data_IF_527601652593
#
_entry.id   IF_527601652593
#
_cell.length_a   1.000
_cell.length_b   1.000
_cell.length_c   1.000
_cell.angle_alpha   90.00
_cell.angle_beta   90.00
_cell.angle_gamma   90.00
#
_symmetry.space_group_name_H-M   'P 1'
#
loop_
_entity.id
_entity.type
_entity.pdbx_description
1 polymer ?
#
# COMPACT_ATOMS: atom_id res chain seq x y z
N UNK A 1 67.45 -13.95 -47.59
CA UNK A 1 67.87 -13.90 -46.80
C UNK A 1 66.95 -13.12 -45.83
N UNK A 2 66.74 -13.48 -44.93
CA UNK A 2 66.38 -14.94 -44.14
C UNK A 2 65.36 -15.82 -43.85
N UNK A 3 65.26 -17.33 -43.84
CA UNK A 3 64.53 -17.96 -43.27
C UNK A 3 64.84 -19.23 -42.21
N UNK A 4 64.88 -19.19 -41.49
CA UNK A 4 65.33 -19.62 -40.47
C UNK A 4 64.49 -20.19 -39.30
N UNK A 5 64.27 -21.24 -37.71
CA UNK A 5 63.19 -22.33 -38.69
C UNK A 5 62.18 -22.39 -37.32
N UNK A 6 61.45 -23.59 -37.50
CA UNK A 6 60.50 -24.11 -36.47
C UNK A 6 61.59 -25.07 -35.24
N UNK A 7 60.98 -25.01 -34.49
CA UNK A 7 61.32 -25.53 -33.05
C UNK A 7 59.60 -26.19 -32.26
N UNK A 8 59.54 -27.32 -32.29
CA UNK A 8 58.71 -28.03 -31.87
C UNK A 8 59.02 -28.29 -30.50
N UNK A 9 57.84 -27.96 -30.10
CA UNK A 9 57.88 -27.94 -28.50
C UNK A 9 56.96 -28.70 -27.81
N UNK A 10 57.04 -30.39 -27.14
CA UNK A 10 56.51 -31.44 -26.95
C UNK A 10 55.79 -31.06 -26.04
N UNK A 11 54.65 -32.05 -26.27
CA UNK A 11 53.40 -32.13 -25.09
C UNK A 11 53.68 -32.41 -24.04
N UNK A 12 52.93 -32.33 -22.80
CA UNK A 12 53.55 -33.03 -21.89
C UNK A 12 52.44 -34.08 -21.86
N UNK A 13 52.90 -35.53 -20.95
CA UNK A 13 51.80 -36.27 -20.73
C UNK A 13 50.82 -36.06 -19.61
N UNK A 14 49.58 -36.55 -19.88
CA UNK A 14 48.36 -36.06 -18.96
C UNK A 14 48.85 -37.10 -17.76
N UNK A 15 48.31 -37.04 -16.63
CA UNK A 15 48.50 -37.61 -15.48
C UNK A 15 47.07 -38.82 -15.72
N UNK A 16 47.37 -39.78 -14.69
CA UNK A 16 46.36 -41.23 -15.19
C UNK A 16 45.13 -40.60 -13.92
N UNK A 17 44.30 -41.06 -14.50
CA UNK A 17 42.96 -40.41 -13.49
C UNK A 17 42.43 -41.43 -12.63
N UNK A 18 42.55 -41.71 -11.16
CA UNK A 18 42.58 -42.22 -10.08
C UNK A 18 40.74 -42.22 -10.05
N UNK A 19 40.46 -43.37 -9.87
CA UNK A 19 39.25 -43.43 -9.36
C UNK A 19 38.35 -42.83 -8.34
N UNK A 20 37.67 -42.06 -8.46
CA UNK A 20 36.98 -41.65 -7.14
C UNK A 20 36.09 -42.52 -6.84
N UNK A 21 36.02 -42.45 -5.71
CA UNK A 21 35.07 -43.88 -4.93
C UNK A 21 33.70 -43.77 -4.95
N UNK A 22 32.62 -44.14 -5.10
CA UNK A 22 31.28 -44.01 -5.88
C UNK A 22 30.74 -43.41 -4.17
N UNK A 23 30.15 -42.18 -4.50
CA UNK A 23 29.53 -41.01 -3.53
C UNK A 23 27.97 -41.99 -3.51
N UNK A 24 28.02 -42.12 -1.89
CA UNK A 24 26.48 -42.79 -1.47
C UNK A 24 24.84 -42.27 -2.29
N UNK A 25 24.08 -43.37 -2.67
CA UNK A 25 23.09 -42.20 -3.28
C UNK A 25 21.67 -42.19 -2.39
N UNK A 26 22.18 -41.11 -1.71
CA UNK A 26 21.11 -40.58 -0.76
C UNK A 26 20.92 -38.86 -0.05
N UNK A 27 21.69 -37.75 -0.31
CA UNK A 27 21.10 -36.62 -0.38
C UNK A 27 20.15 -36.14 -1.20
N UNK A 28 19.24 -36.24 -2.22
CA UNK A 28 19.13 -35.35 -2.98
C UNK A 28 17.41 -34.99 -2.67
N UNK A 29 17.13 -35.65 -2.01
CA UNK A 29 15.03 -36.04 -1.64
C UNK A 29 14.98 -35.05 -0.29
N UNK A 30 15.96 -34.79 0.70
CA UNK A 30 15.82 -34.34 1.95
C UNK A 30 15.83 -32.09 1.73
N UNK A 31 17.41 -32.05 0.72
CA UNK A 31 17.74 -30.76 0.22
C UNK A 31 16.17 -29.91 -0.46
N UNK A 32 15.65 -31.14 -1.32
CA UNK A 32 14.15 -30.77 -1.96
C UNK A 32 13.03 -30.29 -1.24
N UNK A 33 12.52 -31.25 -0.45
CA UNK A 33 11.61 -30.99 0.16
C UNK A 33 11.42 -29.73 1.46
N UNK A 34 12.97 -29.68 1.64
CA UNK A 34 12.96 -28.34 2.97
C UNK A 34 12.95 -27.07 1.98
N UNK A 35 13.50 -27.08 1.06
CA UNK A 35 13.28 -26.02 -0.01
C UNK A 35 11.84 -25.89 -0.26
N UNK A 36 10.98 -26.74 -0.75
CA UNK A 36 9.31 -26.14 -1.07
C UNK A 36 8.52 -26.20 0.46
N UNK A 37 9.15 -26.74 1.56
CA UNK A 37 8.54 -25.95 3.07
C UNK A 37 8.81 -25.01 2.84
N UNK A 38 10.35 -24.08 3.39
CA UNK A 38 9.95 -22.60 3.38
C UNK A 38 9.87 -21.81 2.11
N UNK A 39 9.70 -22.38 1.05
CA UNK A 39 8.93 -21.65 0.00
C UNK A 39 7.61 -21.44 0.10
N UNK A 40 6.65 -22.25 0.80
CA UNK A 40 5.43 -22.62 1.26
C UNK A 40 5.35 -21.57 2.24
N UNK A 41 6.26 -21.67 3.26
CA UNK A 41 6.03 -20.99 4.38
C UNK A 41 6.69 -19.62 3.86
N UNK A 42 7.17 -18.97 3.22
CA UNK A 42 7.23 -17.91 2.58
C UNK A 42 6.51 -17.12 1.75
N UNK A 43 5.60 -17.62 1.02
CA UNK A 43 4.52 -17.69 0.74
C UNK A 43 3.14 -17.08 1.34
N UNK A 44 2.83 -18.22 2.33
CA UNK A 44 1.68 -17.89 3.35
C UNK A 44 2.36 -16.65 4.43
N UNK A 45 3.63 -16.26 4.66
CA UNK A 45 4.09 -15.19 5.32
C UNK A 45 3.39 -13.88 4.36
N UNK A 46 3.78 -14.14 2.86
CA UNK A 46 3.81 -12.32 1.70
C UNK A 46 2.18 -12.32 1.89
N UNK A 47 0.98 -13.80 2.54
CA UNK A 47 -0.25 -13.70 1.83
C UNK A 47 -0.41 -12.60 3.03
N UNK A 48 0.06 -12.80 4.33
CA UNK A 48 -0.59 -12.34 5.55
C UNK A 48 0.25 -11.01 6.13
N UNK A 49 1.65 -10.44 5.20
CA UNK A 49 2.10 -9.48 5.22
C UNK A 49 1.04 -8.72 4.43
N UNK A 50 0.68 -8.96 2.91
CA UNK A 50 -0.21 -7.86 2.05
C UNK A 50 -2.14 -7.82 2.58
N UNK A 51 -2.35 -8.62 3.68
CA UNK A 51 -3.35 -8.87 4.16
C UNK A 51 -3.58 -8.10 5.73
N UNK A 52 -3.09 -7.41 6.34
CA UNK A 52 -1.93 -7.05 7.06
C UNK A 52 -1.92 -5.38 6.25
N UNK A 53 -1.06 -4.90 4.90
CA UNK A 53 -0.77 -3.68 4.56
C UNK A 53 -2.15 -3.09 4.47
N UNK A 54 -3.11 -4.10 3.40
CA UNK A 54 -4.28 -4.20 3.00
C UNK A 54 -5.45 -3.70 4.09
N UNK A 55 -5.59 -3.76 5.26
CA UNK A 55 -5.97 -3.70 6.46
C UNK A 55 -5.84 -2.33 6.70
N UNK A 56 -4.81 -2.02 6.93
CA UNK A 56 -3.96 -0.78 7.39
C UNK A 56 -4.56 0.53 6.31
N UNK A 57 -4.18 0.24 5.39
CA UNK A 57 -4.42 1.04 3.92
C UNK A 57 -6.28 1.34 4.12
N UNK A 58 -7.03 0.02 4.19
CA UNK A 58 -8.48 0.41 4.48
C UNK A 58 -8.19 1.38 5.82
N UNK A 59 -8.17 1.39 6.84
CA UNK A 59 -8.44 1.77 8.01
C UNK A 59 -8.07 3.34 7.92
N UNK A 60 -6.99 3.49 6.91
CA UNK A 60 -5.80 4.57 7.09
C UNK A 60 -7.07 5.83 5.82
N UNK A 61 -8.12 5.15 4.73
CA UNK A 61 -8.79 5.65 3.72
C UNK A 61 -10.41 6.19 4.67
N UNK A 62 -10.96 4.96 5.74
CA UNK A 62 -11.91 5.23 5.94
C UNK A 62 -12.04 6.77 7.40
N UNK A 63 -10.04 6.75 7.88
CA UNK A 63 -10.12 7.86 8.93
C UNK A 63 -10.14 9.11 8.05
N UNK A 64 -9.49 9.51 6.83
CA UNK A 64 -9.59 10.03 5.89
C UNK A 64 -10.88 10.89 5.99
N UNK A 65 -11.51 9.54 5.42
CA UNK A 65 -12.99 9.93 5.04
C UNK A 65 -14.05 10.46 5.99
N UNK A 66 -14.04 10.06 7.74
CA UNK A 66 -14.01 11.00 8.29
C UNK A 66 -13.93 12.43 8.56
N UNK A 67 -12.40 12.62 8.41
CA UNK A 67 -11.86 13.64 8.36
C UNK A 67 -12.54 14.71 7.76
N UNK A 68 -12.55 14.52 6.12
CA UNK A 68 -13.00 15.06 5.38
C UNK A 68 -14.79 15.42 5.40
N UNK A 69 -15.39 14.10 6.21
CA UNK A 69 -17.28 14.71 6.46
C UNK A 69 -17.09 15.40 7.68
N UNK A 70 -16.03 15.45 8.66
CA UNK A 70 -15.95 16.79 9.77
C UNK A 70 -15.76 17.63 9.13
N UNK A 71 -14.47 17.91 8.21
CA UNK A 71 -14.13 19.39 7.46
C UNK A 71 -15.80 20.12 6.76
N UNK A 72 -16.27 19.14 6.01
CA UNK A 72 -17.66 19.99 5.47
C UNK A 72 -19.07 20.14 6.55
N UNK A 73 -18.88 19.66 7.35
CA UNK A 73 -19.77 20.03 8.77
C UNK A 73 -18.66 21.10 9.18
N UNK A 74 -17.93 21.14 9.55
CA UNK A 74 -17.07 22.47 10.00
C UNK A 74 -17.21 23.83 9.51
N UNK A 75 -17.22 23.57 8.14
CA UNK A 75 -17.40 24.39 7.47
C UNK A 75 -18.95 24.85 6.61
N UNK A 76 -19.73 23.81 6.36
CA UNK A 76 -21.05 24.35 6.06
C UNK A 76 -22.17 24.79 7.09
N UNK A 77 -21.70 23.97 8.47
CA UNK A 77 -22.82 24.82 9.79
C UNK A 77 -22.55 26.40 10.05
N UNK A 78 -20.96 26.49 10.25
CA UNK A 78 -21.45 28.15 10.35
C UNK A 78 -21.74 29.32 8.85
N UNK A 79 -21.63 28.32 7.86
CA UNK A 79 -21.49 29.20 6.72
C UNK A 79 -23.32 29.18 6.41
N UNK A 80 -24.14 28.27 6.82
CA UNK A 80 -25.38 28.66 6.83
C UNK A 80 -25.91 29.06 8.03
N UNK A 81 -25.29 29.04 9.14
CA UNK A 81 -25.78 29.79 10.51
C UNK A 81 -25.70 31.38 9.92
N UNK A 82 -24.55 31.73 9.19
CA UNK A 82 -24.18 32.70 8.65
C UNK A 82 -25.09 34.02 7.96
N UNK A 83 -25.54 32.55 6.92
CA UNK A 83 -26.14 32.88 5.82
C UNK A 83 -27.49 33.54 6.51
N UNK A 84 -28.11 32.83 7.27
CA UNK A 84 -29.41 32.69 8.13
C UNK A 84 -29.53 34.13 8.87
N UNK A 85 -28.16 34.09 9.70
CA UNK A 85 -28.50 35.23 10.49
C UNK A 85 -28.36 36.79 9.37
N UNK A 86 -27.76 37.24 8.33
CA UNK A 86 -27.58 37.87 7.38
C UNK A 86 -28.73 38.36 6.86
N UNK A 87 -29.63 37.05 6.59
CA UNK A 87 -31.18 37.03 5.43
C UNK A 87 -31.72 37.62 5.92
N UNK A 88 -32.37 37.80 7.58
CA UNK A 88 -32.90 37.78 8.52
C UNK A 88 -32.90 39.45 9.08
N UNK A 89 -31.23 39.67 9.19
CA UNK A 89 -30.88 41.11 10.29
C UNK A 89 -31.01 42.14 8.30
N UNK A 90 -30.85 41.63 7.19
CA UNK A 90 -31.11 42.29 5.91
C UNK A 90 -33.23 42.91 5.77
N UNK A 91 -34.02 41.95 6.21
CA UNK A 91 -35.36 42.38 6.36
C UNK A 91 -35.51 43.12 7.25
N UNK A 92 -34.90 43.34 8.32
CA UNK A 92 -35.16 43.75 9.61
C UNK A 92 -34.69 45.42 9.97
N UNK A 93 -35.40 46.30 9.05
CA UNK A 93 -35.05 48.01 9.42
C UNK A 93 -33.49 48.31 9.37
N UNK A 94 -33.07 49.50 8.63
CA UNK A 94 -32.49 50.36 8.19
C UNK A 94 -31.21 50.38 8.98
N UNK A 95 -30.73 50.06 10.31
CA UNK A 95 -29.29 49.97 11.13
C UNK A 95 -28.15 49.41 10.86
N UNK A 96 -29.31 47.80 10.39
CA UNK A 96 -28.35 46.57 10.45
C UNK A 96 -27.76 46.46 8.60
N UNK A 97 -27.76 46.96 7.85
CA UNK A 97 -27.78 46.63 6.97
C UNK A 97 -25.84 45.90 6.57
N UNK A 98 -24.98 47.02 7.08
CA UNK A 98 -23.63 46.88 7.19
C UNK A 98 -23.33 45.05 7.76
N UNK A 99 -23.75 45.04 9.29
CA UNK A 99 -23.89 43.77 10.13
C UNK A 99 -24.23 42.61 8.78
N UNK A 100 -25.36 42.63 8.34
CA UNK A 100 -25.86 41.78 7.38
C UNK A 100 -25.07 41.17 6.34
N UNK A 101 -24.56 42.78 5.70
CA UNK A 101 -23.56 42.34 4.71
C UNK A 101 -22.54 41.58 4.95
N UNK A 102 -21.77 41.85 6.24
CA UNK A 102 -20.52 41.56 6.43
C UNK A 102 -20.82 39.83 6.49
N UNK A 103 -21.76 39.33 7.29
CA UNK A 103 -21.97 38.13 7.39
C UNK A 103 -22.29 37.69 6.34
N UNK A 104 -22.73 37.95 5.40
CA UNK A 104 -23.34 37.36 3.86
C UNK A 104 -21.97 37.31 3.10
N UNK A 105 -21.32 38.31 3.35
CA UNK A 105 -19.48 37.80 3.01
C UNK A 105 -18.85 37.05 3.49
N UNK A 106 -18.78 36.85 4.63
CA UNK A 106 -18.20 35.90 5.55
C UNK A 106 -19.02 34.16 5.35
N UNK A 107 -20.22 34.55 5.24
CA UNK A 107 -20.98 32.79 4.76
C UNK A 107 -20.44 32.73 3.10
N UNK A 108 -20.62 33.57 2.03
CA UNK A 108 -20.30 33.58 0.44
C UNK A 108 -18.42 32.86 1.05
N UNK A 109 -17.68 33.52 1.30
CA UNK A 109 -16.31 33.17 1.41
C UNK A 109 -16.29 31.46 2.13
N UNK A 110 -17.24 31.06 2.78
CA UNK A 110 -17.01 29.53 3.63
C UNK A 110 -17.94 29.00 2.87
N UNK A 111 -18.73 29.40 1.75
CA UNK A 111 -19.27 28.61 0.48
C UNK A 111 -18.41 28.21 -0.40
N UNK A 112 -17.65 28.85 -1.07
CA UNK A 112 -16.63 29.30 -1.95
C UNK A 112 -15.39 28.46 -1.61
N UNK A 113 -15.27 28.07 -0.23
CA UNK A 113 -13.98 27.42 0.35
C UNK A 113 -14.69 25.74 0.25
N UNK A 114 -15.64 25.67 0.89
CA UNK A 114 -16.65 24.26 0.28
C UNK A 114 -16.55 23.73 -0.48
N UNK A 115 -16.72 24.76 -1.41
CA UNK A 115 -16.87 24.57 -3.01
C UNK A 115 -15.89 23.82 -3.69
N UNK A 116 -14.89 24.44 -2.87
CA UNK A 116 -13.18 24.42 -3.64
C UNK A 116 -12.80 23.21 -3.14
N UNK A 117 -12.91 22.80 -1.72
CA UNK A 117 -12.55 21.46 -1.22
C UNK A 117 -13.08 20.43 -1.69
N UNK A 118 -13.99 20.56 -1.66
CA UNK A 118 -15.24 18.89 -2.58
C UNK A 118 -15.18 18.03 -1.57
N UNK A 119 -15.61 18.62 0.11
CA UNK A 119 -14.75 17.98 0.94
C UNK A 119 -15.95 16.47 0.33
N UNK A 120 -17.33 16.25 0.37
CA UNK A 120 -18.23 15.38 0.25
C UNK A 120 -17.76 14.48 -0.54
N UNK A 121 -17.16 14.76 -1.89
CA UNK A 121 -16.40 13.77 -2.67
C UNK A 121 -15.44 13.29 -2.19
N UNK A 122 -14.13 14.01 -2.00
CA UNK A 122 -13.30 13.21 -1.19
C UNK A 122 -13.71 11.98 -0.25
N UNK A 123 -14.67 12.70 0.90
CA UNK A 123 -15.33 11.55 1.63
C UNK A 123 -15.66 9.98 0.97
N UNK A 124 -16.47 10.30 0.00
CA UNK A 124 -17.23 8.91 -0.63
C UNK A 124 -15.64 8.18 -1.65
N UNK A 125 -15.07 9.18 -1.94
CA UNK A 125 -13.72 8.75 -2.73
C UNK A 125 -12.55 7.89 -1.97
N UNK A 126 -12.62 8.20 -0.68
CA UNK A 126 -11.92 7.72 0.64
C UNK A 126 -12.54 6.05 0.90
N UNK A 127 -14.15 6.20 1.11
CA UNK A 127 -14.65 5.60 1.43
C UNK A 127 -14.41 4.12 0.51
N UNK A 128 -15.12 4.30 -0.60
CA UNK A 128 -14.62 3.53 -2.25
C UNK A 128 -13.33 3.17 -2.34
N UNK A 129 -11.94 3.73 -1.73
CA UNK A 129 -11.05 3.06 -1.52
C UNK A 129 -10.56 2.28 -0.63
N UNK A 130 -11.00 2.42 0.52
CA UNK A 130 -10.98 1.91 1.79
C UNK A 130 -12.05 0.05 1.73
N UNK A 131 -12.77 -0.27 0.67
CA UNK A 131 -13.99 -0.72 0.61
C UNK A 131 -12.70 -1.87 -0.39
N UNK A 132 -11.98 -0.90 -1.49
CA UNK A 132 -11.50 -1.68 -2.18
C UNK A 132 -9.87 -2.89 -1.12
N UNK A 133 -9.44 -1.61 -0.20
CA UNK A 133 -8.81 -2.60 0.31
C UNK A 133 -9.36 -3.44 0.93
N UNK A 134 -10.22 -3.69 1.51
CA UNK A 134 -10.80 -4.42 2.40
C UNK A 134 -11.08 -5.66 1.68
N UNK A 135 -12.02 -6.14 0.19
CA UNK A 135 -11.63 -6.38 -0.83
C UNK A 135 -10.62 -7.46 -0.89
N UNK A 136 -8.85 -6.90 -1.03
CA UNK A 136 -8.27 -7.37 -1.30
C UNK A 136 -7.52 -8.34 0.50
N UNK A 137 -8.26 -7.41 1.22
CA UNK A 137 -7.41 -8.35 2.48
C UNK A 137 -8.19 -9.39 2.42
N UNK A 138 -9.58 -9.24 2.54
CA UNK A 138 -10.17 -10.63 2.28
C UNK A 138 -9.37 -11.56 1.42
N UNK A 139 -9.77 -11.11 0.33
CA UNK A 139 -8.70 -12.49 -0.88
C UNK A 139 -7.23 -12.91 -0.41
N UNK A 140 -6.55 -12.05 -0.14
CA UNK A 140 -4.98 -12.15 0.23
C UNK A 140 -5.55 -13.98 1.75
N UNK A 141 -6.57 -13.49 2.76
CA UNK A 141 -6.76 -13.89 3.97
C UNK A 141 -7.51 -15.63 3.11
N UNK A 142 -8.58 -15.33 2.35
CA UNK A 142 -9.10 -16.44 1.63
C UNK A 142 -7.89 -17.67 0.77
N UNK A 143 -7.00 -16.83 0.07
CA UNK A 143 -5.96 -17.35 -0.16
C UNK A 143 -5.27 -18.50 0.29
N UNK A 144 -4.84 -17.13 1.66
CA UNK A 144 -3.55 -18.09 2.57
C UNK A 144 -4.13 -19.17 3.30
N UNK A 145 -5.55 -18.99 3.97
CA UNK A 145 -6.22 -19.82 4.73
C UNK A 145 -7.23 -21.44 4.17
N UNK A 146 -7.35 -21.03 2.96
CA UNK A 146 -7.98 -22.28 2.24
C UNK A 146 -7.87 -22.42 1.11
N UNK A 147 -7.00 -21.51 0.29
CA UNK A 147 -6.39 -22.30 -1.05
C UNK A 147 -4.86 -22.20 -0.98
N UNK A 148 -3.94 -21.87 -0.24
CA UNK A 148 -2.77 -22.15 -0.38
C UNK A 148 -2.59 -23.92 -0.21
N UNK A 149 -2.89 -24.30 0.96
CA UNK A 149 -2.87 -25.68 1.25
C UNK A 149 -3.24 -26.64 -0.30
N UNK A 150 -4.20 -26.13 -0.98
CA UNK A 150 -4.45 -27.28 -2.48
C UNK A 150 -3.69 -26.79 -3.66
N UNK A 151 -2.87 -25.39 -3.48
CA UNK A 151 -2.18 -24.74 -4.43
C UNK A 151 -0.82 -25.18 -4.75
N UNK A 152 -0.04 -25.29 -5.78
CA UNK A 152 1.31 -25.42 -5.75
C UNK A 152 2.05 -24.23 -5.85
N UNK A 153 3.31 -24.17 -5.61
CA UNK A 153 4.01 -23.30 -5.48
C UNK A 153 3.86 -21.98 -6.78
N UNK A 154 3.88 -22.22 -7.88
CA UNK A 154 3.41 -21.72 -8.84
C UNK A 154 2.21 -20.91 -8.74
N UNK A 155 0.98 -21.70 -8.53
CA UNK A 155 -0.31 -21.10 -8.19
C UNK A 155 -0.44 -19.87 -7.11
N UNK A 156 0.19 -20.08 -6.26
CA UNK A 156 -0.05 -19.52 -5.05
C UNK A 156 1.14 -18.05 -5.07
N UNK A 157 2.37 -18.16 -6.26
CA UNK A 157 3.15 -17.16 -6.68
C UNK A 157 2.01 -16.16 -7.53
N UNK A 158 1.35 -16.56 -8.52
CA UNK A 158 0.60 -16.15 -9.53
C UNK A 158 -0.31 -15.14 -8.91
N UNK A 159 -1.39 -16.06 -7.80
CA UNK A 159 -2.25 -15.29 -6.95
C UNK A 159 -2.00 -13.93 -5.94
N UNK A 160 -0.63 -14.37 -5.80
CA UNK A 160 0.02 -13.27 -4.54
C UNK A 160 0.29 -12.06 -5.59
N UNK A 161 0.64 -12.23 -6.82
CA UNK A 161 1.26 -11.26 -8.23
C UNK A 161 0.03 -10.82 -8.21
N UNK A 162 -1.23 -11.50 -8.63
CA UNK A 162 -2.38 -10.68 -9.09
C UNK A 162 -2.90 -9.81 -7.92
N UNK A 163 -2.94 -10.18 -6.86
CA UNK A 163 -3.20 -9.66 -5.54
C UNK A 163 -2.48 -8.37 -5.71
N UNK A 164 -0.99 -8.52 -5.32
CA UNK A 164 -0.66 -7.39 -5.68
C UNK A 164 -0.62 -6.20 -6.62
N UNK A 165 -1.00 -6.44 -7.80
CA UNK A 165 -0.87 -5.77 -8.91
C UNK A 165 -2.32 -5.01 -8.75
N UNK A 166 -3.42 -5.77 -7.99
CA UNK A 166 -4.67 -5.04 -7.86
C UNK A 166 -4.37 -4.23 -7.05
N UNK A 167 -3.81 -4.36 -6.00
CA UNK A 167 -3.28 -2.93 -4.50
C UNK A 167 -2.43 -2.03 -5.29
N UNK A 168 -1.95 -2.21 -6.59
CA UNK A 168 -0.97 -1.10 -7.08
C UNK A 168 -1.71 -0.28 -7.76
N UNK A 169 -2.42 -0.78 -8.48
CA UNK A 169 -3.78 0.08 -9.35
C UNK A 169 -4.60 0.13 -8.05
N UNK A 170 -4.98 0.17 -7.54
CA UNK A 170 -5.59 0.63 -6.47
C UNK A 170 -4.84 1.53 -5.54
N UNK A 171 -3.88 1.87 -5.57
CA UNK A 171 -2.20 2.84 -5.04
C UNK A 171 -2.21 3.49 -5.51
N UNK A 172 -2.36 3.25 -7.41
CA UNK A 172 -1.99 4.29 -8.74
C UNK A 172 -3.34 5.48 -8.26
N UNK A 173 -4.26 4.80 -8.19
CA UNK A 173 -5.50 5.30 -8.37
C UNK A 173 -6.09 6.08 -6.95
N UNK A 174 -5.42 6.13 -6.28
CA UNK A 174 -5.21 7.50 -4.44
C UNK A 174 -4.51 8.56 -4.85
N UNK A 175 -5.38 9.68 -3.82
CA UNK A 175 -5.13 11.10 -4.41
C UNK A 175 -3.37 10.88 -4.12
N UNK A 176 -2.75 11.17 -4.27
CA UNK A 176 -0.76 12.21 -4.68
C UNK A 176 -1.26 12.38 -2.85
N UNK A 177 0.03 11.72 -2.00
CA UNK A 177 0.07 12.39 -0.21
C UNK A 177 0.81 13.27 -0.65
N UNK A 178 0.23 14.42 0.27
CA UNK A 178 0.52 16.04 0.91
C UNK A 178 2.14 15.57 1.29
N UNK A 179 2.41 17.41 1.46
CA UNK A 179 4.08 17.55 1.54
C UNK A 179 4.02 16.79 2.83
N UNK A 180 3.49 17.00 3.82
CA UNK A 180 2.90 16.49 4.99
C UNK A 180 3.02 15.19 5.76
N UNK A 181 2.33 15.05 4.58
CA UNK A 181 2.18 13.19 4.79
C UNK A 181 3.59 12.71 4.41
N UNK A 182 4.18 13.09 3.28
CA UNK A 182 5.47 12.84 2.53
C UNK A 182 6.50 12.98 3.87
N UNK A 183 6.32 14.04 4.67
CA UNK A 183 7.68 14.49 5.63
C UNK A 183 7.13 13.01 7.15
N UNK A 184 6.21 13.24 7.02
CA UNK A 184 5.50 11.90 8.16
C UNK A 184 6.39 10.82 8.03
N UNK A 185 5.92 10.18 6.54
CA UNK A 185 6.58 9.12 6.00
C UNK A 185 7.63 8.45 6.19
N UNK A 186 8.74 10.10 5.40
CA UNK A 186 10.00 9.70 6.12
C UNK A 186 10.56 9.54 7.35
N UNK A 187 10.18 10.34 8.09
CA UNK A 187 10.26 10.40 10.11
C UNK A 187 10.17 8.90 10.10
N UNK A 188 9.15 8.43 10.27
CA UNK A 188 8.65 6.94 10.48
C UNK A 188 9.63 6.04 9.46
N UNK A 189 9.48 5.71 8.42
CA UNK A 189 10.52 5.12 7.85
C UNK A 189 12.13 5.03 8.37
N UNK A 190 12.36 6.02 8.98
CA UNK A 190 14.05 6.65 9.01
C UNK A 190 14.17 5.70 10.46
N UNK A 191 12.44 6.07 11.35
CA UNK A 191 12.91 5.54 12.69
C UNK A 191 11.98 4.02 13.10
N UNK A 192 12.35 3.44 11.90
CA UNK A 192 12.04 1.72 11.31
C UNK A 192 10.58 1.17 11.86
N UNK A 193 9.25 2.51 11.60
CA UNK A 193 8.30 2.23 11.67
C UNK A 193 7.20 1.53 10.59
N UNK A 194 7.56 0.72 9.83
CA UNK A 194 7.46 0.10 8.48
C UNK A 194 8.04 -1.27 9.48
N UNK A 195 7.12 -1.85 10.14
CA UNK A 195 7.42 -3.24 10.12
C UNK A 195 6.32 -4.11 10.43
N UNK A 196 5.63 -5.12 9.84
CA UNK A 196 4.77 -6.19 9.76
C UNK A 196 4.46 -7.11 10.91
N UNK A 197 3.65 -7.47 11.49
CA UNK A 197 3.43 -7.68 12.80
C UNK A 197 3.82 -9.52 12.26
N UNK A 198 3.96 -9.88 11.20
CA UNK A 198 4.25 -11.01 10.74
C UNK A 198 6.04 -10.96 11.03
N UNK A 199 7.09 -10.30 11.22
CA UNK A 199 8.17 -9.73 11.00
C UNK A 199 8.88 -9.66 12.37
N UNK A 200 7.69 -9.78 13.29
CA UNK A 200 8.05 -9.01 14.79
C UNK A 200 7.79 -10.19 16.23
N UNK A 201 8.57 -10.22 16.97
CA UNK A 201 8.24 -11.82 18.04
C UNK A 201 7.00 -11.67 18.03
N UNK A 202 6.59 -13.28 17.93
CA UNK A 202 5.20 -14.03 17.90
C UNK A 202 4.48 -13.41 19.41
N UNK A 203 3.70 -12.41 19.05
CA UNK A 203 2.87 -12.31 20.36
C UNK A 203 2.09 -13.23 21.30
N UNK A 204 2.32 -12.70 22.66
CA UNK A 204 2.75 -13.51 23.75
C UNK A 204 1.48 -13.86 24.28
#
# INVERSE_FOLDING_TARGET
MDATPTAAASHPAAPASTPVPDAPPGGASETGADGEANRRRALDAEFRRLEESAMWSAQCQFEEGKRWRATHWALGLPATLLAAIAGTTALVESTGATAAGILALLSAGLGAVLTTVNAPQRASQAVAAANVYLSIQTAARQHREIDLPAWTTVEAREALAALTTRRDEQNAGADPPSRRAYRKARANLNAGGQTYTVDGPAPL
#
